data_IF_763170770362
#
_entry.id   IF_763170770362
#
_cell.length_a   1.000
_cell.length_b   1.000
_cell.length_c   1.000
_cell.angle_alpha   90.00
_cell.angle_beta   90.00
_cell.angle_gamma   90.00
#
_symmetry.space_group_name_H-M   'P 1'
#
loop_
_entity.id
_entity.type
_entity.pdbx_description
1 polymer ?
#
# COMPACT_ATOMS: atom_id res chain seq x y z
N UNK A 1 -31.37 -3.86 -9.50
CA UNK A 1 -29.61 -4.42 -9.29
C UNK A 1 -29.67 -3.65 -7.69
N UNK A 2 -29.08 -4.98 -6.84
CA UNK A 2 -28.82 -4.39 -5.69
C UNK A 2 -27.37 -3.49 -5.97
N UNK A 3 -27.63 -2.39 -5.09
CA UNK A 3 -26.15 -1.70 -4.43
C UNK A 3 -25.38 -2.44 -3.83
N UNK A 4 -24.37 -3.71 -4.52
CA UNK A 4 -23.49 -3.93 -3.55
C UNK A 4 -22.76 -2.86 -2.59
N UNK A 5 -23.00 -2.63 -1.36
CA UNK A 5 -22.17 -1.76 -0.91
C UNK A 5 -20.60 -1.55 -1.21
N UNK A 6 -20.19 -1.12 -1.45
CA UNK A 6 -18.25 -1.20 -1.63
C UNK A 6 -17.70 -1.28 -0.84
N UNK A 7 -17.49 -2.47 -0.29
CA UNK A 7 -16.50 -2.74 1.08
C UNK A 7 -14.82 -2.69 1.05
N UNK A 8 -14.23 -2.20 -0.34
CA UNK A 8 -13.08 -2.02 -0.32
C UNK A 8 -12.87 -0.59 -0.84
N UNK A 9 -11.79 0.25 -0.89
CA UNK A 9 -11.66 1.31 -1.95
C UNK A 9 -11.38 1.45 -3.26
N UNK A 10 -11.34 0.17 -3.06
CA UNK A 10 -10.99 -0.19 -5.12
C UNK A 10 -11.62 -1.63 -5.55
N UNK A 11 -12.16 -1.45 -7.03
CA UNK A 11 -13.18 -2.46 -7.58
C UNK A 11 -12.04 -3.94 -8.42
N UNK A 12 -11.97 -4.68 -7.68
CA UNK A 12 -11.47 -6.12 -8.56
C UNK A 12 -12.41 -6.14 -9.75
N UNK A 13 -13.50 -5.99 -9.60
CA UNK A 13 -14.42 -6.15 -11.31
C UNK A 13 -13.91 -5.60 -11.82
N UNK A 14 -13.63 -4.04 -11.73
CA UNK A 14 -13.04 -3.09 -12.77
C UNK A 14 -12.31 -3.70 -13.33
N UNK A 15 -11.25 -4.12 -12.71
CA UNK A 15 -9.52 -4.16 -13.35
C UNK A 15 -9.83 -5.82 -13.93
N UNK A 16 -10.65 -6.51 -13.77
CA UNK A 16 -10.98 -8.00 -14.47
C UNK A 16 -11.77 -7.85 -15.59
N UNK A 17 -12.97 -6.79 -15.82
CA UNK A 17 -13.56 -5.89 -16.98
C UNK A 17 -12.84 -5.68 -17.93
N UNK A 18 -11.53 -5.28 -17.57
CA UNK A 18 -10.65 -4.53 -18.63
C UNK A 18 -10.05 -6.08 -19.65
N UNK A 19 -9.76 -5.62 -20.96
CA UNK A 19 -9.72 -7.04 -21.66
C UNK A 19 -8.51 -7.63 -21.21
N UNK A 20 -7.74 -7.64 -20.02
CA UNK A 20 -6.48 -8.42 -19.70
C UNK A 20 -6.83 -8.86 -18.54
N UNK A 21 -6.23 -10.18 -18.10
CA UNK A 21 -6.13 -10.75 -17.02
C UNK A 21 -5.21 -9.87 -16.16
N UNK A 22 -5.18 -9.25 -15.10
CA UNK A 22 -4.64 -8.72 -14.13
C UNK A 22 -4.56 -8.73 -12.46
N UNK A 23 -3.90 -9.22 -11.90
CA UNK A 23 -3.58 -10.07 -10.76
C UNK A 23 -3.55 -8.86 -10.15
N UNK A 24 -2.71 -7.75 -10.15
CA UNK A 24 -2.58 -6.18 -10.05
C UNK A 24 -2.45 -5.19 -10.95
N UNK A 25 -2.66 -3.96 -10.53
CA UNK A 25 -2.80 -2.96 -11.60
C UNK A 25 -1.14 -2.95 -12.20
N UNK A 26 -0.92 -3.27 -13.71
CA UNK A 26 0.38 -3.26 -13.76
C UNK A 26 1.28 -1.68 -13.97
N UNK A 27 0.21 -0.90 -13.86
CA UNK A 27 0.93 0.78 -13.77
C UNK A 27 1.45 1.03 -12.66
N UNK A 28 1.08 0.24 -11.53
CA UNK A 28 1.78 0.47 -10.28
C UNK A 28 3.45 0.51 -10.73
N UNK A 29 3.94 -0.51 -11.00
CA UNK A 29 5.12 -0.89 -11.69
C UNK A 29 5.75 -0.42 -13.35
N UNK A 30 4.69 0.13 -13.95
CA UNK A 30 5.25 1.13 -15.03
C UNK A 30 5.27 2.23 -14.94
N UNK A 31 4.50 3.39 -14.00
CA UNK A 31 4.12 4.58 -14.09
C UNK A 31 4.76 5.06 -12.61
N UNK A 32 3.66 4.10 -11.49
CA UNK A 32 3.92 4.57 -9.97
C UNK A 32 5.47 4.93 -9.12
N UNK A 33 5.60 3.59 -9.16
CA UNK A 33 6.98 2.94 -8.60
C UNK A 33 8.13 3.98 -9.18
N UNK A 34 8.21 3.85 -10.88
CA UNK A 34 9.12 4.95 -10.85
C UNK A 34 9.30 5.82 -10.75
N UNK A 35 8.18 6.97 -10.83
CA UNK A 35 8.43 8.34 -10.69
C UNK A 35 8.23 8.29 -8.89
N UNK A 36 7.44 7.54 -7.83
CA UNK A 36 8.29 7.65 -6.53
C UNK A 36 9.84 7.28 -6.40
N UNK A 37 10.37 6.46 -7.15
CA UNK A 37 11.53 6.53 -6.81
C UNK A 37 12.53 7.74 -7.90
N UNK A 38 11.71 8.66 -8.83
CA UNK A 38 12.59 9.23 -9.51
C UNK A 38 12.53 11.05 -8.59
N UNK A 39 10.99 11.17 -7.83
CA UNK A 39 11.46 12.15 -7.29
C UNK A 39 12.39 12.09 -5.92
N UNK A 40 12.01 10.52 -5.06
CA UNK A 40 13.25 10.16 -4.63
C UNK A 40 14.74 10.65 -4.79
N UNK A 41 15.10 10.32 -5.86
CA UNK A 41 16.62 10.51 -6.46
C UNK A 41 16.48 12.07 -6.59
N UNK A 42 15.80 12.66 -7.10
CA UNK A 42 15.64 14.28 -6.96
C UNK A 42 15.94 15.29 -5.88
N UNK A 43 15.30 14.74 -4.69
CA UNK A 43 15.46 15.42 -2.93
C UNK A 43 17.07 15.11 -2.72
N UNK A 44 17.39 13.59 -3.26
CA UNK A 44 18.60 13.20 -2.28
C UNK A 44 20.15 13.40 -3.38
N UNK A 45 19.59 13.82 -4.56
CA UNK A 45 20.82 14.25 -5.63
C UNK A 45 21.71 13.20 -5.46
N UNK A 46 22.80 13.45 -6.07
CA UNK A 46 24.04 12.78 -6.17
C UNK A 46 24.59 12.37 -4.70
N UNK A 47 23.86 12.45 -3.60
CA UNK A 47 24.39 12.17 -1.63
C UNK A 47 25.02 10.86 -1.92
N UNK A 48 26.26 10.88 -1.53
CA UNK A 48 27.17 9.33 -1.22
C UNK A 48 26.88 8.19 -0.03
N UNK A 49 25.77 9.28 0.41
CA UNK A 49 24.85 8.15 1.46
C UNK A 49 23.45 8.57 1.00
N UNK A 50 23.01 7.68 -0.15
CA UNK A 50 21.26 7.63 -0.38
C UNK A 50 20.98 6.61 0.02
N UNK A 51 19.43 6.96 1.09
CA UNK A 51 18.63 6.25 1.47
C UNK A 51 17.79 4.90 0.43
N UNK A 52 18.26 3.71 0.68
CA UNK A 52 17.64 2.47 -0.06
C UNK A 52 15.57 2.94 -0.58
N UNK A 53 15.84 3.27 -1.40
CA UNK A 53 13.88 3.75 -1.60
C UNK A 53 13.69 2.56 -2.28
N UNK A 54 13.92 1.69 -3.46
CA UNK A 54 13.69 0.11 -4.09
C UNK A 54 12.57 -0.35 -3.13
N UNK A 55 13.30 -0.73 -1.67
CA UNK A 55 12.62 -1.52 -0.86
C UNK A 55 10.77 -1.88 -0.88
N UNK A 56 10.34 0.13 -1.18
CA UNK A 56 8.95 0.31 -0.92
C UNK A 56 8.65 -0.69 -2.21
N UNK A 57 8.92 -1.13 -3.13
CA UNK A 57 8.13 -2.22 -4.13
C UNK A 57 7.54 -3.46 -3.41
N UNK A 58 9.19 -4.19 -2.76
CA UNK A 58 9.17 -5.47 -2.07
C UNK A 58 8.56 -5.28 -0.87
N UNK A 59 8.33 -3.79 -0.38
CA UNK A 59 7.08 -3.91 1.27
C UNK A 59 5.65 -3.91 0.70
N UNK A 60 5.63 -3.10 -0.35
CA UNK A 60 4.07 -2.82 -1.17
C UNK A 60 3.07 -4.05 -1.52
N UNK A 61 3.99 -5.32 -2.27
CA UNK A 61 3.60 -6.13 -2.69
C UNK A 61 3.33 -7.32 -1.55
N UNK A 62 4.14 -7.22 -0.64
CA UNK A 62 4.40 -8.12 0.71
C UNK A 62 3.18 -8.00 1.22
N UNK A 63 3.13 -6.58 1.88
CA UNK A 63 1.50 -6.14 2.59
C UNK A 63 0.47 -6.70 1.90
N UNK A 64 0.21 -6.34 0.29
CA UNK A 64 -0.73 -6.67 -0.52
C UNK A 64 -0.69 -8.44 -0.14
N UNK A 65 0.01 -8.80 -0.21
CA UNK A 65 0.30 -10.75 -0.25
C UNK A 65 -0.12 -10.94 1.47
N UNK A 66 -0.31 -10.13 2.50
CA UNK A 66 -0.55 -10.34 3.81
C UNK A 66 -2.10 -9.87 3.95
N UNK A 67 -3.05 -9.53 2.93
CA UNK A 67 -4.22 -9.25 3.35
C UNK A 67 -5.07 -9.91 3.88
N UNK A 68 -5.89 -10.02 4.85
CA UNK A 68 -7.36 -10.68 5.46
C UNK A 68 -8.15 -10.46 4.33
N UNK A 69 -8.49 -11.48 3.80
CA UNK A 69 -10.32 -11.75 2.89
C UNK A 69 -10.92 -12.12 3.79
N UNK A 70 -11.16 -12.09 4.99
CA UNK A 70 -12.07 -12.50 5.46
C UNK A 70 -13.42 -11.32 6.17
N UNK A 71 -14.36 -11.16 5.26
CA UNK A 71 -14.96 -10.18 5.55
C UNK A 71 -15.92 -10.47 7.20
N UNK A 72 -16.47 -11.89 7.46
CA UNK A 72 -17.38 -11.87 7.95
C UNK A 72 -16.64 -13.13 8.81
N UNK A 73 -17.34 -13.23 9.79
CA UNK A 73 -16.56 -14.25 11.14
C UNK A 73 -17.52 -15.45 11.16
N UNK A 74 -17.02 -16.69 11.74
CA UNK A 74 -18.20 -17.58 11.97
C UNK A 74 -18.85 -17.48 12.92
N UNK A 75 -19.11 -16.23 13.81
CA UNK A 75 -20.27 -16.06 14.71
C UNK A 75 -21.09 -14.36 13.65
N UNK A 76 -20.97 -14.46 12.59
CA UNK A 76 -22.09 -13.60 11.81
C UNK A 76 -21.78 -12.07 11.51
N UNK A 77 -20.72 -11.73 12.63
CA UNK A 77 -19.96 -10.57 12.64
C UNK A 77 -18.66 -10.08 11.75
N UNK A 78 -18.66 -8.61 11.57
CA UNK A 78 -18.45 -8.51 10.63
C UNK A 78 -16.64 -7.91 11.31
N UNK A 79 -15.62 -8.65 10.42
CA UNK A 79 -14.04 -8.77 11.11
C UNK A 79 -13.50 -7.47 11.06
N UNK A 80 -13.13 -6.79 12.25
CA UNK A 80 -12.27 -5.76 11.81
C UNK A 80 -10.65 -5.53 11.09
N UNK A 81 -10.62 -7.23 10.69
CA UNK A 81 -9.45 -6.96 10.33
C UNK A 81 -9.63 -7.12 8.45
N UNK A 82 -10.58 -7.35 8.21
CA UNK A 82 -11.22 -7.49 6.93
C UNK A 82 -10.41 -6.60 6.41
N UNK A 83 -9.72 -6.39 5.00
CA UNK A 83 -8.78 -5.79 4.14
C UNK A 83 -7.43 -4.96 4.60
N UNK A 84 -7.09 -5.49 6.16
CA UNK A 84 -6.06 -5.39 6.92
C UNK A 84 -4.99 -6.09 6.23
N UNK A 85 -3.52 -5.93 6.44
CA UNK A 85 -2.33 -7.07 6.68
C UNK A 85 -2.17 -6.90 7.48
N UNK A 86 -1.34 -7.62 8.58
CA UNK A 86 -1.18 -7.76 9.92
C UNK A 86 0.55 -8.38 9.58
N UNK A 87 1.08 -8.63 9.15
CA UNK A 87 2.79 -8.87 9.38
C UNK A 87 3.10 -8.49 10.63
N UNK A 88 4.06 -9.03 11.86
CA UNK A 88 5.14 -8.46 12.41
C UNK A 88 6.26 -8.05 11.88
N UNK A 89 6.48 -6.83 12.74
CA UNK A 89 7.20 -6.04 11.63
C UNK A 89 8.70 -7.35 11.64
N UNK A 90 9.28 -7.64 12.61
CA UNK A 90 10.35 -8.97 12.66
C UNK A 90 10.18 -10.12 11.84
N UNK A 91 8.93 -10.24 11.28
CA UNK A 91 8.67 -11.02 10.12
C UNK A 91 8.86 -10.51 8.75
N UNK A 92 8.55 -9.28 8.33
CA UNK A 92 9.05 -8.49 7.63
C UNK A 92 10.49 -8.08 7.55
N UNK A 93 11.29 -7.84 8.57
CA UNK A 93 13.01 -7.43 8.33
C UNK A 93 13.31 -8.85 7.95
N UNK A 94 12.71 -10.08 8.28
CA UNK A 94 13.55 -11.11 8.37
C UNK A 94 13.03 -11.96 6.47
N UNK A 95 11.64 -11.66 6.58
CA UNK A 95 11.46 -12.05 5.17
C UNK A 95 12.02 -11.30 4.14
N UNK A 96 11.78 -10.05 3.94
CA UNK A 96 11.93 -8.76 3.06
C UNK A 96 13.90 -8.39 3.18
N UNK A 97 14.55 -8.84 4.15
CA UNK A 97 15.77 -8.40 4.83
C UNK A 97 15.63 -6.64 4.96
N UNK A 98 14.65 -5.89 4.94
CA UNK A 98 14.90 -4.72 5.66
C UNK A 98 14.81 -4.52 6.50
N UNK A 99 16.18 -3.33 6.80
CA UNK A 99 16.67 -2.71 8.41
C UNK A 99 14.88 -2.55 9.29
N UNK A 100 14.84 -3.04 10.30
CA UNK A 100 13.75 -2.65 11.07
C UNK A 100 13.24 -0.40 11.41
N UNK A 101 14.11 -0.14 10.61
CA UNK A 101 14.36 1.17 11.04
C UNK A 101 13.74 2.31 9.88
N UNK A 102 14.07 1.14 8.59
CA UNK A 102 13.77 1.94 7.39
C UNK A 102 12.19 0.89 7.39
N UNK A 103 11.38 0.49 8.00
CA UNK A 103 10.04 0.34 7.75
C UNK A 103 8.95 0.98 7.62
N UNK A 104 9.05 2.19 8.72
CA UNK A 104 8.27 3.32 8.71
C UNK A 104 8.52 4.03 8.25
N UNK A 105 9.60 4.74 7.77
CA UNK A 105 10.01 5.74 6.61
C UNK A 105 9.40 5.41 4.96
N UNK A 106 9.40 3.77 5.01
CA UNK A 106 8.86 3.31 3.38
C UNK A 106 7.57 3.07 3.45
N UNK A 107 6.74 3.13 4.88
CA UNK A 107 4.97 2.88 5.18
C UNK A 107 4.66 4.22 4.81
N UNK A 108 5.17 5.47 5.55
CA UNK A 108 5.20 6.76 5.44
C UNK A 108 5.02 7.09 4.07
N UNK A 109 5.72 6.84 3.35
CA UNK A 109 6.38 7.41 1.77
C UNK A 109 5.04 6.33 1.14
N UNK A 110 4.51 5.05 1.52
CA UNK A 110 3.29 4.31 0.54
C UNK A 110 2.02 5.25 1.20
N UNK A 111 1.83 5.68 2.04
CA UNK A 111 1.13 6.55 2.47
C UNK A 111 0.50 7.71 1.84
N UNK A 112 1.49 8.70 1.97
CA UNK A 112 1.85 10.00 1.64
C UNK A 112 1.04 9.76 0.09
N UNK A 113 1.64 8.75 -0.97
CA UNK A 113 1.26 7.93 -2.20
C UNK A 113 -0.56 7.55 -2.44
N UNK A 114 -0.37 7.38 -1.37
CA UNK A 114 -1.58 6.32 -1.46
C UNK A 114 -1.93 5.52 -2.21
N UNK A 115 -0.97 4.61 -1.66
CA UNK A 115 -0.23 3.13 -1.80
C UNK A 115 -0.44 2.55 -0.43
N UNK A 116 -0.72 2.78 0.67
CA UNK A 116 -1.26 2.51 1.70
C UNK A 116 -2.42 3.66 2.16
N UNK A 117 -3.30 3.34 2.62
CA UNK A 117 -4.59 4.25 2.91
C UNK A 117 -4.79 4.48 4.71
N UNK A 118 -3.94 3.57 5.24
CA UNK A 118 -4.29 3.45 6.56
C UNK A 118 -3.22 2.67 6.75
N UNK A 119 -2.12 3.07 8.43
CA UNK A 119 -1.33 2.30 9.49
C UNK A 119 -1.74 2.41 10.57
N UNK A 120 -2.95 1.74 10.95
CA UNK A 120 -3.21 1.75 12.74
C UNK A 120 -2.56 0.73 13.46
N UNK A 121 -2.50 1.86 14.69
CA UNK A 121 -1.68 0.57 15.73
C UNK A 121 -2.61 0.02 16.75
N UNK A 122 -2.84 -1.25 16.61
CA UNK A 122 -3.94 -2.50 17.57
C UNK A 122 -3.24 -2.90 18.51
N UNK A 123 -4.06 -2.58 19.75
CA UNK A 123 -3.85 -2.86 21.00
C UNK A 123 -4.71 -4.64 21.28
N UNK A 124 -3.98 -5.87 21.57
CA UNK A 124 -5.04 -6.88 21.74
C UNK A 124 -4.06 -7.36 23.11
N UNK A 125 -5.04 -7.22 24.31
CA UNK A 125 -4.06 -7.19 25.59
C UNK A 125 -3.19 -5.99 25.76
N UNK A 126 -1.77 -6.86 26.32
CA UNK A 126 -0.93 -5.87 26.23
C UNK A 126 0.25 -5.84 25.41
N UNK A 127 0.09 -6.49 24.05
CA UNK A 127 0.60 -6.27 22.62
C UNK A 127 0.35 -5.37 21.53
N UNK A 128 1.15 -5.04 21.38
CA UNK A 128 0.67 -3.82 20.08
C UNK A 128 1.32 -4.56 19.16
N UNK A 129 0.28 -4.32 18.15
CA UNK A 129 0.16 -4.77 16.12
C UNK A 129 0.43 -3.64 15.86
N UNK A 130 0.69 -3.57 14.32
CA UNK A 130 0.35 -3.11 13.64
C UNK A 130 -0.44 -3.27 12.20
N UNK A 131 -1.62 -2.64 11.80
CA UNK A 131 -2.24 -3.10 10.92
C UNK A 131 -2.00 -2.30 9.72
N UNK A 132 -1.81 -2.51 8.51
CA UNK A 132 -1.98 -1.81 7.09
C UNK A 132 -3.29 -2.20 6.11
N UNK A 133 -3.51 -1.00 5.72
CA UNK A 133 -4.73 -1.24 4.47
C UNK A 133 -4.00 -0.86 3.25
N UNK A 134 -3.80 -1.50 2.57
CA UNK A 134 -3.29 -1.58 1.93
C UNK A 134 -3.84 -1.38 0.43
N UNK A 135 -4.13 -0.16 -0.78
CA UNK A 135 -4.95 0.01 -2.26
C UNK A 135 -4.66 -1.08 -2.75
N UNK A 136 -5.60 -1.59 -3.31
CA UNK A 136 -5.40 -3.42 -3.81
C UNK A 136 -5.03 -3.08 -5.17
N UNK A 137 -5.93 -2.21 -5.91
CA UNK A 137 -6.06 -2.08 -7.00
C UNK A 137 -6.50 -0.60 -7.95
N UNK A 138 -5.50 0.47 -7.12
CA UNK A 138 -5.89 1.73 -7.56
C UNK A 138 -5.97 2.09 -8.96
N UNK A 139 -6.50 2.94 -8.96
CA UNK A 139 -6.75 3.63 -10.09
C UNK A 139 -5.12 5.06 -10.74
N UNK A 140 -4.60 4.77 -11.75
CA UNK A 140 -3.57 5.35 -12.02
C UNK A 140 -3.68 6.32 -13.05
N UNK A 141 -3.56 7.71 -12.81
CA UNK A 141 -3.19 8.36 -13.52
C UNK A 141 -1.90 8.20 -15.09
N UNK A 142 -1.98 9.09 -15.75
CA UNK A 142 -0.61 8.76 -17.29
C UNK A 142 0.78 9.06 -16.63
N UNK A 143 0.65 10.25 -15.68
CA UNK A 143 1.84 10.84 -15.11
C UNK A 143 1.84 9.99 -13.55
N UNK A 144 1.50 8.91 -13.50
CA UNK A 144 1.64 7.64 -12.22
C UNK A 144 1.26 7.78 -11.00
N UNK A 145 0.23 8.84 -10.52
CA UNK A 145 -0.14 9.07 -9.51
C UNK A 145 -1.59 7.97 -9.48
N UNK A 146 -1.66 8.00 -7.99
CA UNK A 146 -3.10 7.22 -7.72
C UNK A 146 -4.09 8.83 -7.86
N UNK A 147 -5.08 7.77 -8.24
CA UNK A 147 -6.56 8.72 -8.59
C UNK A 147 -7.86 8.18 -7.26
N UNK A 148 -7.78 9.36 -6.32
CA UNK A 148 -9.02 9.14 -5.48
C UNK A 148 -10.28 8.75 -6.15
N UNK A 149 -11.52 8.39 -5.50
CA UNK A 149 -12.89 8.09 -5.95
C UNK A 149 -13.71 8.88 -6.32
N UNK A 150 -13.06 10.43 -6.18
CA UNK A 150 -13.81 11.88 -6.75
C UNK A 150 -13.04 11.89 -7.65
N UNK A 151 -11.70 11.15 -8.54
CA UNK A 151 -10.97 11.18 -9.80
C UNK A 151 -9.97 12.50 -9.83
N UNK A 152 -10.06 12.93 -7.70
CA UNK A 152 -8.92 13.65 -7.94
C UNK A 152 -7.26 13.03 -8.05
N UNK A 153 -6.00 13.46 -8.58
CA UNK A 153 -5.14 13.00 -7.83
C UNK A 153 -4.16 13.18 -6.41
N UNK A 154 -3.86 12.12 -6.13
CA UNK A 154 -3.37 11.90 -4.19
C UNK A 154 -1.91 12.50 -5.27
N UNK A 155 -1.34 13.67 -4.38
CA UNK A 155 -0.27 14.10 -4.65
C UNK A 155 0.34 13.99 -3.07
N UNK A 156 1.93 13.74 -3.12
CA UNK A 156 2.37 13.12 -2.22
C UNK A 156 3.24 14.53 -1.11
N UNK A 157 3.00 14.51 0.12
CA UNK A 157 4.22 15.51 0.52
C UNK A 157 5.26 14.82 0.48
N UNK A 158 6.44 15.34 -0.14
CA UNK A 158 7.83 15.35 -0.29
C UNK A 158 8.44 15.48 1.10
N UNK A 159 8.02 16.30 1.78
CA UNK A 159 8.87 16.41 3.30
C UNK A 159 9.16 14.55 3.90
N UNK A 160 7.98 13.98 3.44
CA UNK A 160 8.15 12.82 4.19
C UNK A 160 9.40 12.16 3.83
N UNK A 161 9.49 12.35 2.46
CA UNK A 161 11.36 11.88 1.67
C UNK A 161 12.39 11.95 2.44
N UNK A 162 12.19 12.43 3.46
CA UNK A 162 13.75 13.05 3.76
C UNK A 162 13.70 12.79 5.02
#
# INVERSE_FOLDING_TARGET
MEQFKKYLPNDKTELLEQTNYEMYNLDLMRKVFPRIIGEFDQIYKRKQRKPQIRDIIALYFYLLSYVDGKHTLESGEKSERFGASFPAKHKIVYDLGIAEKRIKPLVDILLTNGLLLEARDVWVGTSRYKWYFVSFCPRISDDGYIVSEDGGKILPDLSVYK
#
